data_IF_842219716237
#
_entry.id   IF_842219716237
#
_cell.length_a   1.000
_cell.length_b   1.000
_cell.length_c   1.000
_cell.angle_alpha   90.00
_cell.angle_beta   90.00
_cell.angle_gamma   90.00
#
_symmetry.space_group_name_H-M   'P 1'
#
loop_
_entity.id
_entity.type
_entity.pdbx_description
1 polymer ?
#
# COMPACT_ATOMS: atom_id res chain seq x y z
N UNK A 1 -3.62 6.41 1.41
CA UNK A 1 -3.94 7.55 0.85
C UNK A 1 -5.80 7.18 0.32
N UNK A 2 -6.21 6.15 -0.91
CA UNK A 2 -6.82 5.69 -1.58
C UNK A 2 -7.73 5.44 -0.85
N UNK A 3 -7.95 4.11 0.36
CA UNK A 3 -9.01 3.40 0.92
C UNK A 3 -9.51 4.86 1.94
N UNK A 4 -9.24 6.07 2.02
CA UNK A 4 -10.14 7.27 2.69
C UNK A 4 -10.30 8.26 1.85
N UNK A 5 -9.89 8.52 0.70
CA UNK A 5 -10.03 9.44 -0.63
C UNK A 5 -9.11 10.65 -0.35
N UNK A 6 -8.03 10.42 0.28
CA UNK A 6 -7.45 11.51 0.43
C UNK A 6 -5.86 11.91 -0.11
N UNK A 7 -6.01 11.00 -1.55
CA UNK A 7 -4.75 11.12 -2.62
C UNK A 7 -4.05 12.02 -2.63
N UNK A 8 -5.35 12.81 -3.39
CA UNK A 8 -4.88 14.30 -4.33
C UNK A 8 -4.34 15.41 -3.07
N UNK A 9 -4.72 15.12 -2.12
CA UNK A 9 -4.24 16.01 -0.86
C UNK A 9 -2.71 15.73 -0.37
N UNK A 10 -2.90 14.18 -0.53
CA UNK A 10 -0.90 13.72 -0.13
C UNK A 10 -0.33 14.05 -1.23
N UNK A 11 -0.67 13.70 -2.53
CA UNK A 11 0.06 14.12 -3.73
C UNK A 11 0.16 15.63 -3.54
N UNK A 12 -0.15 16.66 -3.54
CA UNK A 12 -0.59 18.09 -3.31
C UNK A 12 0.98 18.54 -2.09
N UNK A 13 1.03 17.83 -1.26
CA UNK A 13 1.40 18.23 0.38
C UNK A 13 2.65 17.66 -0.18
N UNK A 14 3.37 16.28 -0.93
CA UNK A 14 4.47 15.89 -1.65
C UNK A 14 4.77 17.02 -2.19
N UNK A 15 4.26 17.04 -3.45
CA UNK A 15 4.49 18.39 -4.35
C UNK A 15 5.22 19.63 -3.72
N UNK A 16 4.11 20.53 -2.39
CA UNK A 16 4.89 21.22 -2.31
C UNK A 16 6.17 20.98 -1.14
N UNK A 17 6.82 19.59 -0.60
CA UNK A 17 7.87 19.54 0.30
C UNK A 17 9.03 19.43 -1.07
N UNK A 18 8.59 18.59 -1.70
CA UNK A 18 9.71 18.28 -2.58
C UNK A 18 9.10 18.65 -4.48
N UNK A 19 9.22 20.13 -4.99
CA UNK A 19 8.92 20.39 -6.03
C UNK A 19 9.76 19.90 -7.33
N UNK A 20 10.81 19.30 -6.79
CA UNK A 20 11.88 18.33 -7.86
C UNK A 20 10.92 17.44 -8.49
N UNK A 21 9.86 16.66 -7.91
CA UNK A 21 9.52 15.56 -8.27
C UNK A 21 8.64 15.49 -8.23
N UNK A 22 8.44 14.95 -9.99
CA UNK A 22 7.19 14.64 -10.74
C UNK A 22 6.22 13.28 -9.98
N UNK A 23 5.85 13.72 -9.03
CA UNK A 23 5.12 12.33 -8.54
C UNK A 23 3.88 11.79 -9.03
N UNK A 24 2.98 12.06 -10.11
CA UNK A 24 2.95 11.31 -10.73
C UNK A 24 3.38 9.91 -11.74
N UNK A 25 4.53 10.82 -12.47
CA UNK A 25 5.50 10.28 -13.20
C UNK A 25 6.65 9.01 -12.30
N UNK A 26 6.56 9.38 -10.88
CA UNK A 26 7.58 8.78 -9.98
C UNK A 26 6.53 7.38 -9.29
N UNK A 27 4.95 7.70 -9.79
CA UNK A 27 4.24 6.75 -8.91
C UNK A 27 4.28 5.43 -9.99
N UNK A 28 3.66 6.15 -11.31
CA UNK A 28 3.78 5.34 -12.38
C UNK A 28 5.34 4.36 -12.43
N UNK A 29 6.51 5.07 -12.45
CA UNK A 29 7.75 4.20 -12.38
C UNK A 29 7.83 3.11 -11.45
N UNK A 30 7.48 3.67 -10.11
CA UNK A 30 7.51 2.59 -8.96
C UNK A 30 6.69 1.56 -8.83
N UNK A 31 5.55 1.74 -9.17
CA UNK A 31 4.67 0.47 -9.64
C UNK A 31 4.72 -0.42 -10.73
N UNK A 32 5.49 0.18 -11.84
CA UNK A 32 5.67 -0.86 -12.75
C UNK A 32 7.36 -1.71 -12.33
N UNK A 33 8.58 -0.65 -12.07
CA UNK A 33 9.44 -1.70 -11.25
C UNK A 33 8.96 -2.79 -10.19
N UNK A 34 7.64 -2.33 -9.36
CA UNK A 34 7.48 -3.76 -8.06
C UNK A 34 6.92 -4.51 -8.75
N UNK A 35 6.20 -4.33 -9.98
CA UNK A 35 5.27 -4.78 -10.53
C UNK A 35 6.09 -6.01 -11.66
N UNK A 36 6.82 -5.61 -12.03
CA UNK A 36 7.96 -6.57 -12.82
C UNK A 36 9.03 -7.34 -12.22
N UNK A 37 9.27 -6.44 -11.06
CA UNK A 37 10.99 -7.14 -10.50
C UNK A 37 10.66 -7.27 -8.76
N UNK A 38 9.56 -7.24 -8.05
CA UNK A 38 9.45 -7.11 -6.74
C UNK A 38 9.77 -8.68 -6.24
N UNK A 39 9.70 -9.83 -7.13
CA UNK A 39 10.40 -10.51 -5.87
C UNK A 39 12.09 -11.00 -6.06
N UNK A 40 12.39 -10.36 -7.04
CA UNK A 40 14.20 -10.09 -6.88
C UNK A 40 14.54 -8.95 -6.35
N UNK A 41 13.59 -7.80 -5.95
CA UNK A 41 14.20 -6.63 -5.50
C UNK A 41 14.08 -7.15 -4.00
N UNK A 42 13.26 -7.77 -3.74
CA UNK A 42 12.91 -8.09 -2.33
C UNK A 42 13.66 -9.08 -1.58
N UNK A 43 14.40 -10.09 -2.19
CA UNK A 43 15.89 -10.46 -2.48
C UNK A 43 16.61 -9.72 -2.16
N UNK A 44 16.92 -8.76 -3.03
CA UNK A 44 18.03 -7.85 -2.71
C UNK A 44 17.82 -6.82 -1.23
N UNK A 45 17.09 -6.65 -1.31
CA UNK A 45 16.25 -5.92 0.38
C UNK A 45 16.58 -6.51 1.24
N UNK A 46 16.67 -8.47 1.47
CA UNK A 46 16.78 -8.90 2.37
C UNK A 46 18.18 -9.39 2.48
N UNK A 47 19.05 -9.08 1.70
CA UNK A 47 20.70 -8.82 1.77
C UNK A 47 21.11 -7.56 2.53
N UNK A 48 20.37 -6.73 1.95
CA UNK A 48 20.67 -5.55 2.66
C UNK A 48 20.14 -5.33 4.23
N UNK A 49 19.09 -5.81 4.32
CA UNK A 49 18.59 -5.95 6.02
C UNK A 49 19.39 -6.86 6.16
N UNK A 50 20.24 -8.08 6.24
CA UNK A 50 21.69 -8.58 6.53
C UNK A 50 22.93 -7.75 7.25
N UNK A 51 23.12 -6.78 5.95
CA UNK A 51 23.98 -5.63 5.66
C UNK A 51 24.13 -4.82 7.18
N UNK A 52 22.53 -4.61 7.37
CA UNK A 52 22.25 -3.76 8.42
C UNK A 52 23.00 -4.28 9.38
N UNK A 53 22.46 -5.55 10.17
CA UNK A 53 22.07 -6.14 11.06
C UNK A 53 23.99 -6.35 11.29
N UNK A 54 23.95 -6.79 10.33
CA UNK A 54 25.79 -7.00 10.69
C UNK A 54 27.04 -5.62 10.97
N UNK A 55 26.25 -4.46 10.82
CA UNK A 55 26.64 -3.24 11.10
C UNK A 55 26.02 -2.68 13.03
N UNK A 56 25.42 -4.05 13.15
CA UNK A 56 24.82 -3.63 14.70
C UNK A 56 23.73 -2.67 14.88
N UNK A 57 22.86 -2.66 13.68
CA UNK A 57 21.87 -1.99 13.84
C UNK A 57 20.35 -2.95 13.65
N UNK A 58 19.28 -2.19 13.63
CA UNK A 58 18.33 -3.03 13.43
C UNK A 58 17.58 -2.51 12.08
N UNK A 59 17.01 -3.52 11.17
CA UNK A 59 16.89 -3.17 9.91
C UNK A 59 15.48 -2.64 9.42
N UNK A 60 14.84 -1.81 10.19
CA UNK A 60 13.72 -1.45 9.96
C UNK A 60 12.78 -1.35 8.71
N UNK A 61 13.62 -0.31 8.07
CA UNK A 61 13.21 0.36 6.48
C UNK A 61 13.88 -0.86 5.82
N UNK A 62 14.98 -1.61 6.10
CA UNK A 62 15.57 -2.42 4.51
C UNK A 62 14.06 -3.80 4.79
N UNK A 63 13.93 -4.14 5.97
CA UNK A 63 12.88 -5.02 5.84
C UNK A 63 11.48 -4.76 5.85
N UNK A 64 11.17 -3.56 5.97
CA UNK A 64 10.12 -3.71 5.66
C UNK A 64 9.77 -3.15 4.08
N UNK A 65 10.89 -3.01 3.48
CA UNK A 65 10.53 -2.67 2.00
C UNK A 65 10.75 -4.11 1.40
N UNK A 66 11.43 -5.25 1.55
CA UNK A 66 11.71 -6.36 1.50
C UNK A 66 10.15 -6.72 1.78
N UNK A 67 9.63 -6.98 2.56
CA UNK A 67 8.14 -7.37 2.96
C UNK A 67 7.08 -6.87 2.13
N UNK A 68 7.35 -5.64 1.30
CA UNK A 68 6.27 -4.75 0.71
C UNK A 68 6.30 -5.44 -0.84
N UNK A 69 7.57 -5.36 -1.19
CA UNK A 69 7.76 -5.99 -2.64
C UNK A 69 7.72 -7.66 -2.93
N UNK A 70 8.06 -8.10 -1.59
CA UNK A 70 7.51 -9.59 -1.71
C UNK A 70 6.11 -9.77 -1.94
N UNK A 71 5.57 -8.93 -1.35
CA UNK A 71 3.86 -9.23 -1.26
C UNK A 71 3.38 -8.52 -2.66
N UNK A 72 3.85 -7.65 -3.33
CA UNK A 72 3.09 -7.06 -4.61
C UNK A 72 3.57 -8.41 -5.61
N UNK A 73 4.73 -8.87 -5.42
CA UNK A 73 5.24 -9.89 -6.15
C UNK A 73 4.31 -11.00 -6.03
N UNK A 74 3.82 -11.06 -4.99
CA UNK A 74 2.76 -12.21 -5.27
C UNK A 74 1.56 -12.32 -5.59
N UNK A 75 0.86 -10.70 -5.41
CA UNK A 75 -0.36 -10.18 -6.14
C UNK A 75 -0.20 -10.55 -7.72
N UNK A 76 1.22 -9.75 -8.23
CA UNK A 76 1.35 -10.04 -9.70
C UNK A 76 1.42 -11.10 -10.29
N UNK A 77 1.74 -12.52 -9.25
CA UNK A 77 1.91 -13.78 -9.72
C UNK A 77 0.97 -14.13 -9.66
N UNK A 78 -0.61 -13.92 -8.56
CA UNK A 78 -1.47 -13.97 -8.82
C UNK A 78 -2.32 -13.32 -9.91
N UNK A 79 -1.69 -12.79 -10.69
CA UNK A 79 -2.18 -11.99 -11.96
C UNK A 79 -3.19 -11.01 -11.76
N UNK A 80 -2.87 -10.26 -10.64
CA UNK A 80 -3.82 -9.13 -9.93
C UNK A 80 -3.58 -7.73 -11.27
N UNK A 81 -2.78 -7.90 -11.55
CA UNK A 81 -1.72 -6.78 -12.28
C UNK A 81 -1.83 -6.83 -14.05
N UNK A 82 -2.37 -8.21 -14.84
CA UNK A 82 -2.47 -8.46 -15.90
C UNK A 82 -1.12 -8.90 -16.16
N UNK A 83 -0.58 -8.51 -17.06
CA UNK A 83 0.91 -8.32 -18.14
C UNK A 83 1.56 -7.51 -17.41
N UNK A 84 2.86 -8.36 -16.81
CA UNK A 84 3.75 -7.61 -15.77
C UNK A 84 4.54 -6.19 -16.82
N UNK A 85 4.64 -6.66 -18.30
CA UNK A 85 5.30 -5.71 -18.89
C UNK A 85 4.75 -4.47 -19.54
N UNK A 86 3.08 -4.56 -19.40
CA UNK A 86 2.20 -3.67 -20.01
C UNK A 86 2.86 -2.06 -19.19
N UNK A 87 3.17 -0.74 -20.22
CA UNK A 87 3.65 0.16 -19.63
C UNK A 87 2.35 0.83 -18.60
N UNK A 88 2.85 1.10 -17.19
CA UNK A 88 1.92 1.86 -16.39
C UNK A 88 1.87 2.97 -16.78
N UNK A 89 0.78 3.77 -17.59
CA UNK A 89 1.07 5.28 -17.17
C UNK A 89 0.06 5.86 -16.23
N UNK A 90 -0.78 5.29 -15.60
CA UNK A 90 -1.68 5.29 -15.05
C UNK A 90 -1.46 4.33 -13.47
N UNK A 91 -0.81 4.58 -12.60
CA UNK A 91 -0.78 3.93 -11.69
C UNK A 91 -1.97 3.47 -10.45
N UNK A 92 -2.87 4.83 -10.65
CA UNK A 92 -4.15 4.62 -9.82
C UNK A 92 -4.69 3.56 -9.78
N UNK A 93 -4.89 3.10 -11.06
CA UNK A 93 -5.49 1.57 -11.43
C UNK A 93 -5.24 0.72 -11.06
N UNK A 94 -3.98 0.57 -10.77
CA UNK A 94 -3.27 -0.76 -10.04
C UNK A 94 -3.72 -0.69 -8.67
N UNK A 95 -3.50 0.78 -7.73
CA UNK A 95 -3.59 0.83 -6.66
C UNK A 95 -5.02 0.53 -6.05
N UNK A 96 -6.22 0.72 -6.98
CA UNK A 96 -7.54 0.05 -7.04
C UNK A 96 -7.56 -1.20 -6.91
N UNK A 97 -6.79 -1.89 -7.66
CA UNK A 97 -6.89 -3.20 -8.02
C UNK A 97 -6.39 -3.92 -6.51
N UNK A 98 -5.28 -3.31 -6.32
CA UNK A 98 -4.73 -3.62 -4.73
C UNK A 98 -5.78 -3.13 -4.12
N UNK A 99 -6.08 -2.50 -3.63
CA UNK A 99 -7.65 -1.97 -2.86
C UNK A 99 -8.65 -3.16 -2.74
N UNK A 100 -9.50 -2.91 -4.02
CA UNK A 100 -10.04 -4.42 -3.80
C UNK A 100 -10.04 -5.87 -3.92
N UNK A 101 -8.50 -6.06 -3.54
CA UNK A 101 -8.26 -7.17 -3.24
C UNK A 101 -8.20 -7.39 -1.55
N UNK A 102 -7.96 -6.24 -1.36
CA UNK A 102 -7.32 -6.44 -0.06
C UNK A 102 -8.73 -6.18 0.63
N UNK A 103 -9.79 -5.40 -0.04
CA UNK A 103 -11.47 -5.64 0.86
C UNK A 103 -12.47 -6.98 0.20
N UNK A 104 -11.94 -7.36 -0.48
CA UNK A 104 -12.23 -8.53 -1.07
C UNK A 104 -11.36 -9.86 -0.01
N UNK A 105 -10.76 -10.17 0.32
CA UNK A 105 -10.04 -10.89 1.28
C UNK A 105 -10.46 -10.99 2.54
N UNK A 106 -11.35 -9.91 2.80
CA UNK A 106 -11.39 -9.67 4.59
C UNK A 106 -12.74 -10.66 4.78
N UNK A 107 -12.82 -11.63 5.59
CA UNK A 107 -13.89 -12.97 5.43
C UNK A 107 -15.30 -12.09 6.02
N UNK A 108 -16.18 -12.14 5.04
CA UNK A 108 -17.53 -11.91 5.35
C UNK A 108 -17.55 -12.65 6.39
N UNK A 109 -17.98 -11.67 7.54
CA UNK A 109 -18.34 -12.88 8.87
C UNK A 109 -19.83 -13.50 8.13
N UNK A 110 -19.70 -14.89 7.98
CA UNK A 110 -20.85 -16.00 8.19
C UNK A 110 -21.63 -15.51 9.51
N UNK A 111 -22.71 -15.70 9.73
CA UNK A 111 -23.84 -15.02 10.54
C UNK A 111 -23.52 -15.35 12.07
N UNK A 112 -23.50 -14.12 13.14
CA UNK A 112 -23.59 -14.37 14.49
C UNK A 112 -24.86 -13.45 14.66
N UNK A 113 -25.80 -13.37 14.70
CA UNK A 113 -27.04 -12.49 15.30
C UNK A 113 -26.44 -11.83 16.90
N UNK A 114 -26.61 -10.61 16.77
CA UNK A 114 -27.11 -9.57 18.36
C UNK A 114 -25.75 -10.03 19.47
N UNK A 115 -25.51 -8.73 19.51
CA UNK A 115 -24.73 -7.86 20.54
C UNK A 115 -24.64 -6.13 20.38
N UNK A 116 -25.38 -5.14 20.94
CA UNK A 116 -24.55 -3.93 20.63
C UNK A 116 -23.47 -3.72 20.42
N UNK A 117 -22.88 -2.83 19.97
CA UNK A 117 -21.24 -2.03 19.97
C UNK A 117 -21.52 -0.96 21.12
N UNK A 118 -20.72 -1.21 21.84
CA UNK A 118 -20.78 0.18 23.16
C UNK A 118 -20.23 1.55 22.46
N UNK A 119 -20.01 2.03 21.44
CA UNK A 119 -19.27 2.74 20.68
C UNK A 119 -19.90 3.86 19.77
N UNK A 120 -21.42 3.60 19.83
CA UNK A 120 -21.80 4.67 18.71
C UNK A 120 -22.64 5.51 20.17
N UNK A 121 -22.41 5.58 21.18
CA UNK A 121 -23.18 6.72 22.04
C UNK A 121 -22.28 8.22 22.08
N UNK A 122 -21.14 8.28 21.26
CA UNK A 122 -20.80 9.14 21.71
C UNK A 122 -20.64 10.53 21.02
N UNK A 123 -21.52 10.62 19.45
CA UNK A 123 -22.15 11.50 19.10
C UNK A 123 -23.77 12.09 18.95
N UNK A 124 -24.30 11.66 19.98
CA UNK A 124 -25.79 12.62 19.79
C UNK A 124 -25.41 13.84 21.13
N UNK A 125 -24.91 14.74 20.17
CA UNK A 125 -24.98 16.12 20.48
C UNK A 125 -26.51 16.78 20.94
N UNK A 126 -26.00 17.05 22.21
CA UNK A 126 -27.43 17.76 23.29
C UNK A 126 -27.99 19.07 22.53
N UNK A 127 -28.82 19.34 21.59
CA UNK A 127 -29.38 20.03 21.45
C UNK A 127 -30.34 20.61 22.46
N UNK A 128 -30.28 21.27 23.13
CA UNK A 128 -31.15 22.91 23.80
C UNK A 128 -30.61 22.91 24.77
N UNK A 129 -29.99 24.49 25.03
CA UNK A 129 -30.56 25.34 25.52
C UNK A 129 -30.67 26.67 24.73
#
# INVERSE_FOLDING_TARGET
ARAYGVEDAVLASLAETFPGIDWEKQGAYFFQRVIQHGRRRAEEMRDVAQTVREAGLTPWSAAGTAERQAWVADLADGGLFGDRDTPRKDWRADADRILAACTSSSPRKRGSTNSGNPLDSRFRGNDKD
#
